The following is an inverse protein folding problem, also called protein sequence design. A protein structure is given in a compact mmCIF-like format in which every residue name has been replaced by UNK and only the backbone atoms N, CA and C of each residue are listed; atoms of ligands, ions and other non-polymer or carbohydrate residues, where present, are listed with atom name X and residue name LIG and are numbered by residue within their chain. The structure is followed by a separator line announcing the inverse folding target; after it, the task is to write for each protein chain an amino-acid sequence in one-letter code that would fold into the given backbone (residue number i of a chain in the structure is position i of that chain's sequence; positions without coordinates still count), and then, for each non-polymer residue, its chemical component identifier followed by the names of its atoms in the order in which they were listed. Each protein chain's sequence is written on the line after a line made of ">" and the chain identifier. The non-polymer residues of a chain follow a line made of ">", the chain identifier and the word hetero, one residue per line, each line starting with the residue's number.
data_IF_179197883036
#
_entry.id   IF_179197883036
#
_cell.length_a   1.000
_cell.length_b   1.000
_cell.length_c   1.000
_cell.angle_alpha   90.00
_cell.angle_beta   90.00
_cell.angle_gamma   90.00
#
_symmetry.space_group_name_H-M   'P 1'
#
loop_
_entity.id
_entity.type
_entity.pdbx_description
1 polymer ?
#
# COMPACT_ATOMS: atom_id res chain seq x y z
N UNK A 1 22.92 15.12 13.50
CA UNK A 1 23.78 16.07 12.85
C UNK A 1 25.56 15.26 12.84
N UNK A 2 25.60 14.14 13.23
CA UNK A 2 26.88 13.32 12.74
C UNK A 2 27.03 13.23 11.34
N UNK A 3 26.11 12.94 10.75
CA UNK A 3 25.57 12.49 9.02
C UNK A 3 25.17 13.51 8.66
N UNK A 4 25.55 14.65 8.59
CA UNK A 4 25.11 15.66 8.39
C UNK A 4 26.43 16.34 6.67
N UNK A 5 25.59 16.04 5.66
CA UNK A 5 26.83 16.37 4.18
C UNK A 5 27.25 14.35 4.16
N UNK A 6 26.84 13.82 4.51
CA UNK A 6 27.47 12.30 4.05
C UNK A 6 26.32 11.85 3.66
N UNK A 7 26.21 11.44 1.90
CA UNK A 7 25.86 10.72 1.78
C UNK A 7 26.28 9.18 1.89
N UNK A 8 25.33 8.05 2.04
CA UNK A 8 25.60 6.48 2.75
C UNK A 8 25.65 5.72 1.81
N UNK A 9 24.77 5.91 0.64
CA UNK A 9 24.88 5.21 -0.89
C UNK A 9 26.07 5.32 -1.53
N UNK A 10 27.09 6.57 -1.66
CA UNK A 10 28.09 6.50 -2.21
C UNK A 10 29.58 5.70 -1.14
N UNK A 11 29.12 5.65 -0.17
CA UNK A 11 30.37 5.12 1.07
C UNK A 11 29.88 3.16 0.78
N UNK A 12 28.79 2.74 1.04
CA UNK A 12 28.44 1.56 1.16
C UNK A 12 28.24 0.87 -0.16
N UNK A 13 27.90 1.54 -1.18
CA UNK A 13 27.65 0.61 -2.95
C UNK A 13 29.27 0.12 -3.03
N UNK A 14 30.24 0.87 -2.84
CA UNK A 14 31.71 0.57 -3.46
C UNK A 14 32.11 -0.44 -2.65
N UNK A 15 31.91 -0.24 -1.09
CA UNK A 15 32.48 -0.99 -0.46
C UNK A 15 31.50 -2.43 -0.32
N UNK A 16 30.34 -2.60 -0.76
CA UNK A 16 29.35 -3.49 -0.88
C UNK A 16 30.50 -4.57 -2.16
N UNK A 17 30.28 -3.75 -3.48
CA UNK A 17 30.85 -4.19 -4.58
C UNK A 17 32.29 -4.82 -4.69
N UNK A 18 33.25 -4.16 -4.13
CA UNK A 18 34.45 -4.66 -3.27
C UNK A 18 34.30 -6.05 -2.76
N UNK A 19 33.32 -6.58 -1.53
CA UNK A 19 33.42 -7.60 -1.55
C UNK A 19 32.29 -8.70 -2.26
N UNK A 20 32.11 -8.39 -3.58
CA UNK A 20 30.90 -8.99 -4.23
C UNK A 20 29.71 -8.88 -4.00
N UNK A 21 28.98 -8.16 -3.00
CA UNK A 21 27.83 -8.37 -2.09
C UNK A 21 26.66 -6.98 -3.23
N UNK A 22 26.10 -7.42 -3.46
CA UNK A 22 24.81 -6.38 -4.22
C UNK A 22 24.06 -6.03 -3.11
N UNK A 23 23.60 -4.26 -3.59
CA UNK A 23 22.81 -3.48 -3.33
C UNK A 23 21.90 -3.25 -3.53
N UNK A 24 20.72 -3.30 -2.67
CA UNK A 24 19.33 -3.13 -2.92
C UNK A 24 18.92 -2.14 -1.97
N UNK A 25 18.13 -0.89 -2.67
CA UNK A 25 17.66 -0.16 -2.48
C UNK A 25 16.24 -0.22 -1.40
N UNK A 26 15.76 -0.14 -0.22
CA UNK A 26 14.61 -0.95 -0.29
C UNK A 26 13.70 1.05 0.12
N UNK A 27 12.79 0.61 -0.38
CA UNK A 27 11.10 1.90 -0.20
C UNK A 27 10.64 1.62 0.13
N UNK A 28 10.35 2.26 1.75
CA UNK A 28 9.22 1.88 2.16
C UNK A 28 8.14 3.03 2.02
N UNK A 29 6.79 3.10 2.10
CA UNK A 29 6.24 3.75 2.35
C UNK A 29 6.39 4.65 3.21
N UNK A 30 6.20 6.36 3.05
CA UNK A 30 6.03 7.16 4.30
C UNK A 30 4.56 7.21 4.81
N UNK A 31 5.08 6.94 6.50
CA UNK A 31 3.56 7.45 7.43
C UNK A 31 3.57 8.63 7.99
N UNK A 32 2.54 9.18 8.25
CA UNK A 32 3.10 10.70 8.48
C UNK A 32 2.79 10.83 10.30
N UNK A 33 2.44 9.68 10.83
CA UNK A 33 2.62 9.75 12.38
C UNK A 33 2.68 8.28 12.45
N UNK A 34 3.61 7.93 12.95
CA UNK A 34 3.71 6.98 14.25
C UNK A 34 3.80 7.19 15.53
N UNK A 35 3.18 7.86 15.61
CA UNK A 35 3.51 8.00 17.32
C UNK A 35 3.99 7.23 18.30
N UNK A 36 5.45 6.82 18.47
CA UNK A 36 5.43 5.75 19.76
C UNK A 36 6.25 4.68 18.99
N UNK A 37 6.72 4.83 17.61
CA UNK A 37 7.16 3.95 17.44
C UNK A 37 8.42 3.43 16.72
N UNK A 38 9.16 4.42 17.03
CA UNK A 38 10.36 5.22 16.27
C UNK A 38 10.82 4.48 15.05
N UNK A 39 9.99 4.49 13.89
CA UNK A 39 9.66 4.24 12.91
C UNK A 39 10.24 5.12 11.88
N UNK A 40 11.52 4.49 10.75
CA UNK A 40 12.27 5.40 9.76
C UNK A 40 11.26 5.97 9.23
N UNK A 41 10.22 5.18 8.70
CA UNK A 41 9.17 5.94 8.01
C UNK A 41 8.90 7.23 7.91
N UNK A 42 8.93 7.48 9.61
CA UNK A 42 8.28 9.20 9.84
C UNK A 42 9.11 10.17 9.55
N UNK A 43 9.35 10.44 7.89
CA UNK A 43 9.67 11.74 7.26
C UNK A 43 9.05 12.60 6.95
N UNK A 44 9.12 13.56 7.73
CA UNK A 44 8.63 14.98 7.32
C UNK A 44 8.59 15.77 6.23
N UNK A 45 7.83 15.14 5.20
CA UNK A 45 7.79 15.52 3.67
C UNK A 45 6.84 17.11 3.70
N UNK A 46 7.55 17.92 3.41
CA UNK A 46 6.52 19.10 2.84
C UNK A 46 5.37 18.49 2.05
N UNK A 47 3.91 19.01 2.47
CA UNK A 47 2.66 18.54 1.66
C UNK A 47 2.61 17.30 1.74
N UNK A 48 2.79 16.59 1.95
CA UNK A 48 2.53 14.87 2.28
C UNK A 48 1.29 15.03 2.76
N UNK A 49 1.01 15.97 3.77
CA UNK A 49 -0.50 16.07 4.62
C UNK A 49 -1.53 16.01 3.61
N UNK A 50 -1.79 16.76 2.51
CA UNK A 50 -2.21 16.92 1.81
C UNK A 50 -2.25 15.43 0.85
N UNK A 51 -1.66 14.72 0.84
CA UNK A 51 -2.01 13.39 0.02
C UNK A 51 -2.34 12.35 0.31
N UNK A 52 -2.66 12.28 1.89
CA UNK A 52 -3.36 11.19 3.05
C UNK A 52 -4.79 10.88 2.55
N UNK A 53 -4.65 9.14 2.76
CA UNK A 53 -6.27 8.46 2.76
C UNK A 53 -6.99 9.69 3.57
N UNK A 54 -8.33 9.27 3.25
CA UNK A 54 -9.73 9.66 3.85
C UNK A 54 -9.94 8.22 4.28
N UNK A 55 -10.37 7.93 5.67
CA UNK A 55 -11.43 6.88 6.14
C UNK A 55 -13.30 7.27 5.52
N UNK A 56 -13.82 6.42 5.57
CA UNK A 56 -15.04 6.26 5.18
C UNK A 56 -15.93 7.44 5.96
N UNK A 57 -15.49 7.77 7.31
CA UNK A 57 -15.67 8.98 7.70
C UNK A 57 -15.61 10.50 7.43
N UNK A 58 -14.65 10.85 6.69
CA UNK A 58 -13.52 11.94 6.32
C UNK A 58 -12.82 12.22 7.24
N UNK A 59 -12.10 11.44 7.67
CA UNK A 59 -10.78 11.09 8.83
C UNK A 59 -9.83 10.69 7.82
N UNK A 60 -9.24 11.81 8.23
CA UNK A 60 -7.51 11.61 7.53
C UNK A 60 -6.60 10.11 8.34
N UNK A 61 -6.44 9.54 7.24
CA UNK A 61 -5.36 8.34 8.04
C UNK A 61 -4.08 8.98 7.70
N UNK A 62 -2.98 8.11 8.18
CA UNK A 62 -1.30 8.16 8.28
C UNK A 62 -0.70 7.84 7.26
N UNK A 63 -1.70 7.27 6.34
CA UNK A 63 -1.05 6.47 4.72
C UNK A 63 -1.34 7.47 3.64
N UNK A 64 -0.15 7.72 3.00
CA UNK A 64 -0.98 8.57 1.56
C UNK A 64 -1.59 7.47 0.37
N UNK A 65 -2.67 8.56 -0.25
CA UNK A 65 -3.31 7.60 -0.99
C UNK A 65 -2.75 7.76 -2.67
N UNK A 66 -2.80 6.42 -3.03
CA UNK A 66 -1.96 5.75 -4.38
C UNK A 66 -2.62 6.36 -5.52
N UNK A 67 -3.91 6.80 -5.28
CA UNK A 67 -4.60 7.98 -6.25
C UNK A 67 -4.28 9.09 -6.43
N UNK A 68 -3.25 9.86 -5.29
CA UNK A 68 -3.16 11.36 -5.12
C UNK A 68 -1.81 11.18 -5.99
N UNK A 69 -1.79 12.14 -6.97
CA UNK A 69 -0.71 12.28 -8.48
C UNK A 69 0.56 12.83 -7.53
N UNK A 70 0.17 14.17 -6.20
CA UNK A 70 1.79 14.16 -6.36
C UNK A 70 2.18 13.58 -5.23
N UNK A 71 1.95 12.40 -4.59
CA UNK A 71 2.36 11.07 -3.65
C UNK A 71 3.27 10.12 -4.57
N UNK A 72 2.20 9.94 -5.85
CA UNK A 72 3.05 9.54 -7.02
C UNK A 72 4.08 10.00 -7.85
N UNK A 73 4.13 11.12 -8.16
CA UNK A 73 5.01 12.24 -8.34
C UNK A 73 6.26 11.66 -7.82
N UNK A 74 6.10 12.09 -6.29
CA UNK A 74 7.11 12.30 -5.16
C UNK A 74 7.99 10.86 -5.19
N UNK A 75 7.17 9.58 -5.51
CA UNK A 75 7.58 8.01 -5.46
C UNK A 75 8.40 8.29 -6.77
N UNK A 76 7.79 8.55 -7.55
CA UNK A 76 8.45 8.56 -8.96
C UNK A 76 9.98 9.47 -9.37
N UNK A 77 9.91 10.70 -8.53
CA UNK A 77 11.14 11.64 -8.42
C UNK A 77 11.81 10.86 -7.53
N UNK A 78 11.78 9.97 -6.36
CA UNK A 78 12.76 9.46 -5.43
C UNK A 78 13.49 8.19 -6.30
N UNK A 79 12.50 7.57 -6.56
CA UNK A 79 13.34 6.25 -7.90
C UNK A 79 14.39 6.58 -8.76
N UNK A 80 13.64 7.54 -9.38
CA UNK A 80 14.40 8.09 -10.92
C UNK A 80 15.68 8.61 -10.30
N UNK A 81 15.83 9.18 -9.19
CA UNK A 81 17.04 9.92 -8.44
C UNK A 81 17.64 8.91 -7.60
N UNK A 82 17.36 7.90 -7.33
CA UNK A 82 18.18 6.53 -6.81
C UNK A 82 19.34 5.44 -8.07
N UNK A 83 18.17 5.36 -9.28
CA UNK A 83 18.53 4.34 -10.40
C UNK A 83 19.47 5.29 -11.14
N UNK A 84 19.75 6.71 -11.35
CA UNK A 84 20.12 7.54 -12.14
C UNK A 84 21.45 7.64 -11.93
N UNK A 85 21.81 8.23 -10.17
CA UNK A 85 22.54 8.88 -9.53
C UNK A 85 23.42 7.65 -9.13
N UNK A 86 23.10 6.40 -8.25
CA UNK A 86 23.95 5.06 -7.63
C UNK A 86 23.63 4.07 -8.69
N UNK A 87 25.20 3.64 -8.11
CA UNK A 87 25.50 2.08 -8.64
C UNK A 87 24.57 1.19 -8.20
N UNK A 88 23.66 1.18 -7.81
CA UNK A 88 22.94 0.01 -7.04
C UNK A 88 22.36 -0.94 -7.84
N UNK A 89 22.24 -2.13 -7.45
CA UNK A 89 21.98 -3.54 -8.30
C UNK A 89 20.45 -3.70 -8.51
N UNK A 90 19.27 -2.90 -7.71
CA UNK A 90 17.88 -3.13 -7.63
C UNK A 90 17.68 -1.91 -6.77
N UNK A 91 15.66 -2.03 -6.97
CA UNK A 91 14.80 -1.42 -6.24
C UNK A 91 14.41 -2.47 -5.16
N UNK A 92 13.98 -2.14 -3.70
CA UNK A 92 13.18 -3.15 -3.41
C UNK A 92 11.49 -2.37 -3.09
N UNK A 93 10.26 -2.70 -3.27
CA UNK A 93 9.26 -1.66 -3.06
C UNK A 93 8.98 -2.58 -1.75
N UNK A 94 8.06 -1.76 -0.43
CA UNK A 94 7.42 -2.33 0.44
C UNK A 94 6.32 -1.90 0.58
N UNK A 95 5.23 -2.62 -0.36
CA UNK A 95 3.73 -1.96 -0.09
C UNK A 95 3.46 -2.56 1.05
N UNK A 96 2.98 -2.05 2.15
CA UNK A 96 2.49 -2.97 3.63
C UNK A 96 1.19 -2.43 3.82
N UNK A 97 -0.14 -1.59 2.76
CA UNK A 97 -1.11 -1.35 3.15
C UNK A 97 -2.42 -2.27 3.12
N UNK A 98 -2.89 -2.09 4.22
CA UNK A 98 -4.04 -3.04 3.86
C UNK A 98 -5.43 -2.26 3.58
N UNK A 99 -6.10 -3.05 3.02
CA UNK A 99 -6.72 -3.29 2.16
C UNK A 99 -8.53 -2.88 2.96
N UNK A 100 -9.40 -1.90 2.13
CA UNK A 100 -10.75 -1.63 3.02
C UNK A 100 -11.36 -2.86 3.79
N UNK A 101 -11.75 -3.92 3.33
CA UNK A 101 -11.28 -5.85 4.27
C UNK A 101 -11.01 -5.48 5.05
N UNK A 102 -9.31 -5.58 4.85
CA UNK A 102 -8.42 -5.66 6.17
C UNK A 102 -8.27 -4.74 7.47
N UNK A 103 -8.72 -3.55 7.08
CA UNK A 103 -8.65 -2.82 7.93
C UNK A 103 -9.71 -3.28 9.00
N UNK A 104 -11.01 -2.98 8.02
CA UNK A 104 -12.45 -3.56 8.69
C UNK A 104 -12.01 -4.95 10.17
N UNK A 105 -11.49 -5.81 8.82
CA UNK A 105 -11.29 -7.60 9.94
C UNK A 105 -10.23 -6.78 11.28
N UNK A 106 -9.49 -5.63 10.72
CA UNK A 106 -8.90 -5.25 11.99
C UNK A 106 -9.34 -4.38 13.38
N UNK A 107 -11.12 -3.96 12.82
CA UNK A 107 -11.11 -3.02 13.57
C UNK A 107 -11.04 -1.16 13.41
N UNK A 108 -10.24 -1.49 12.16
CA UNK A 108 -9.97 -0.31 11.62
C UNK A 108 -11.53 0.71 10.61
N UNK A 109 -11.71 2.12 10.47
CA UNK A 109 -12.26 2.38 9.62
C UNK A 109 -11.70 2.54 7.84
N UNK A 110 -12.56 2.18 7.24
CA UNK A 110 -12.05 1.69 6.00
C UNK A 110 -11.60 3.01 5.43
N UNK A 111 -10.96 2.92 4.29
CA UNK A 111 -10.60 3.91 3.59
C UNK A 111 -9.97 3.60 2.29
N UNK A 112 -9.72 3.99 1.07
CA UNK A 112 -9.40 5.42 0.45
C UNK A 112 -10.38 6.39 -0.13
N UNK A 113 -11.09 7.23 0.66
CA UNK A 113 -11.92 8.03 0.16
C UNK A 113 -11.73 9.37 0.32
N UNK A 114 -11.03 9.64 -0.03
CA UNK A 114 -9.73 10.72 -0.01
C UNK A 114 -10.22 11.37 -1.42
N UNK A 115 -10.30 12.45 -1.67
CA UNK A 115 -10.85 12.95 -2.83
C UNK A 115 -10.04 12.58 -4.68
N UNK A 116 -8.77 12.84 -4.10
CA UNK A 116 -8.76 12.09 -5.17
C UNK A 116 -9.05 10.60 -5.93
N UNK A 117 -9.10 9.70 -4.70
CA UNK A 117 -9.33 8.02 -5.20
C UNK A 117 -11.03 8.33 -5.79
N UNK A 118 -11.96 9.27 -5.00
CA UNK A 118 -13.31 9.76 -5.32
C UNK A 118 -13.96 9.87 -6.32
N UNK A 119 -12.64 11.10 -6.85
CA UNK A 119 -13.07 11.67 -8.29
C UNK A 119 -11.94 10.17 -9.37
N UNK A 120 -11.25 9.22 -8.94
CA UNK A 120 -11.12 8.55 -9.64
C UNK A 120 -12.11 6.85 -9.91
N UNK A 121 -12.82 7.01 -9.17
CA UNK A 121 -13.44 6.24 -9.04
C UNK A 121 -15.15 6.11 -9.60
N UNK A 122 -15.15 7.72 -9.84
CA UNK A 122 -16.33 8.10 -10.57
C UNK A 122 -16.10 8.16 -11.91
N UNK A 123 -14.89 8.27 -12.07
CA UNK A 123 -14.39 8.70 -13.62
C UNK A 123 -14.19 7.00 -14.26
N UNK A 124 -14.01 6.05 -13.11
CA UNK A 124 -14.63 4.24 -13.70
C UNK A 124 -15.42 3.61 -14.08
N UNK A 125 -16.46 5.06 -13.27
CA UNK A 125 -18.42 4.75 -13.58
C UNK A 125 -18.67 3.83 -12.24
N UNK A 126 -17.97 3.76 -11.39
CA UNK A 126 -17.98 3.30 -9.52
C UNK A 126 -18.90 4.38 -8.89
N UNK A 127 -20.00 3.98 -8.50
CA UNK A 127 -21.48 4.57 -7.31
C UNK A 127 -20.18 4.82 -6.30
N UNK A 128 -19.70 5.75 -5.40
CA UNK A 128 -18.49 6.22 -4.05
C UNK A 128 -19.73 6.44 -3.52
N UNK A 129 -20.69 6.63 -3.30
CA UNK A 129 -21.74 6.56 -2.42
C UNK A 129 -22.21 5.50 -1.98
N UNK A 130 -22.74 4.58 -3.22
CA UNK A 130 -22.82 3.28 -2.22
C UNK A 130 -21.74 2.09 -1.98
N UNK A 131 -20.61 2.58 -2.63
CA UNK A 131 -19.58 1.70 -1.66
C UNK A 131 -19.38 2.36 -0.04
N UNK A 132 -19.49 3.77 -0.09
CA UNK A 132 -19.48 4.48 0.97
C UNK A 132 -20.95 3.81 1.97
N UNK A 133 -21.43 3.67 1.78
CA UNK A 133 -22.53 3.09 2.65
C UNK A 133 -22.43 1.10 2.76
N UNK A 134 -22.32 0.89 1.88
CA UNK A 134 -21.69 -0.36 2.08
C UNK A 134 -21.13 -0.56 3.30
N UNK A 135 -19.24 0.36 2.79
CA UNK A 135 -17.95 0.44 4.05
C UNK A 135 -18.90 0.69 5.11
N UNK A 136 -19.48 1.27 5.51
CA UNK A 136 -20.47 1.40 6.97
C UNK A 136 -20.58 0.59 7.48
N UNK A 137 -22.01 -0.38 6.76
CA UNK A 137 -22.59 -1.13 7.15
C UNK A 137 -21.81 -2.35 7.43
N UNK A 138 -20.58 -3.20 6.50
CA UNK A 138 -19.53 -4.08 6.71
C UNK A 138 -18.69 -3.40 8.03
N UNK A 139 -18.78 -1.80 8.19
CA UNK A 139 -17.80 -1.50 9.57
C UNK A 139 -18.63 -1.73 10.73
N UNK A 140 -19.47 -1.70 10.72
CA UNK A 140 -20.49 -1.51 12.00
C UNK A 140 -20.77 -2.94 12.31
N UNK A 141 -20.79 -4.10 11.24
CA UNK A 141 -21.24 -5.95 11.57
C UNK A 141 -19.77 -5.98 12.66
N UNK A 142 -18.43 -5.42 11.53
CA UNK A 142 -16.81 -6.20 12.15
C UNK A 142 -17.13 -5.65 13.40
N UNK A 143 -17.46 -4.21 14.39
CA UNK A 143 -17.32 -3.95 15.44
C UNK A 143 -18.00 -4.81 16.21
N UNK A 144 -19.27 -5.09 15.89
CA UNK A 144 -20.33 -5.72 16.52
C UNK A 144 -19.54 -6.67 16.57
N UNK A 145 -18.67 -7.72 15.95
CA UNK A 145 -18.33 -9.25 15.62
C UNK A 145 -17.45 -9.21 16.25
N UNK A 146 -16.40 -8.27 16.61
CA UNK A 146 -15.13 -7.96 17.13
C UNK A 146 -15.01 -7.71 18.65
N UNK A 147 -16.40 -6.85 19.26
CA UNK A 147 -16.76 -6.85 20.52
C UNK A 147 -17.46 -7.86 21.17
N UNK A 148 -17.50 -9.00 20.65
CA UNK A 148 -18.31 -9.98 21.24
C UNK A 148 -19.51 -10.63 20.46
N UNK A 149 -20.19 -9.41 20.06
CA UNK A 149 -21.28 -9.76 19.89
C UNK A 149 -22.01 -11.05 19.35
N UNK A 150 -22.87 -11.85 19.74
CA UNK A 150 -23.40 -12.85 19.38
C UNK A 150 -24.52 -12.62 17.80
N UNK A 151 -24.47 -13.21 17.07
CA UNK A 151 -25.23 -13.65 15.91
C UNK A 151 -26.16 -14.55 16.15
N UNK A 152 -27.60 -14.30 15.79
CA UNK A 152 -28.47 -16.00 15.46
C UNK A 152 -27.78 -17.10 14.67
N UNK A 153 -27.08 -16.36 13.17
CA UNK A 153 -26.54 -17.20 12.26
C UNK A 153 -25.20 -17.63 12.62
N UNK A 154 -24.70 -16.83 13.68
CA UNK A 154 -23.18 -16.89 13.82
C UNK A 154 -22.79 -15.96 12.42
N UNK A 155 -21.81 -15.38 13.58
CA UNK A 155 -20.77 -14.20 12.55
C UNK A 155 -20.43 -14.50 11.23
N UNK A 156 -20.09 -15.85 10.64
CA UNK A 156 -19.91 -15.92 9.37
C UNK A 156 -20.40 -15.85 8.36
N UNK A 157 -21.97 -16.46 9.08
CA UNK A 157 -23.59 -16.23 7.90
C UNK A 157 -24.12 -14.44 7.93
N UNK A 158 -23.79 -14.12 8.79
CA UNK A 158 -23.91 -12.57 9.04
C UNK A 158 -22.95 -11.86 8.14
N UNK A 159 -21.68 -12.19 8.26
CA UNK A 159 -20.82 -11.60 7.29
C UNK A 159 -21.05 -11.75 5.93
N UNK A 160 -21.52 -12.79 5.06
CA UNK A 160 -21.98 -13.07 4.05
C UNK A 160 -23.17 -12.58 3.34
N UNK A 161 -24.03 -12.16 4.54
CA UNK A 161 -25.22 -11.86 4.16
C UNK A 161 -24.74 -9.66 4.03
N UNK A 162 -24.32 -9.86 5.32
CA UNK A 162 -23.68 -8.44 4.94
C UNK A 162 -23.34 -8.29 4.01
N UNK A 163 -22.44 -8.78 2.96
CA UNK A 163 -21.62 -8.65 2.16
C UNK A 163 -22.84 -8.74 0.50
N UNK A 164 -23.90 -9.74 0.59
CA UNK A 164 -24.71 -9.94 -0.37
C UNK A 164 -25.57 -8.73 -0.35
N UNK A 165 -25.85 -8.00 0.79
CA UNK A 165 -27.23 -6.90 0.92
C UNK A 165 -26.26 -5.95 0.43
N UNK A 166 -24.88 -5.70 0.75
CA UNK A 166 -23.92 -4.26 0.32
C UNK A 166 -22.65 -4.59 -0.30
N UNK A 167 -23.07 -5.13 -1.86
CA UNK A 167 -21.82 -5.75 -3.02
C UNK A 167 -21.05 -4.69 -3.20
N UNK A 168 -21.69 -3.75 -2.95
CA UNK A 168 -20.32 -2.10 -3.52
C UNK A 168 -18.69 -2.31 -2.42
N UNK A 169 -19.24 -2.94 -0.97
CA UNK A 169 -17.90 -3.40 -0.43
C UNK A 169 -16.65 -3.89 -1.40
N UNK A 170 -17.00 -5.11 -2.10
CA UNK A 170 -16.27 -5.73 -2.88
C UNK A 170 -15.99 -4.97 -3.95
N UNK A 171 -16.36 -4.44 -4.52
CA UNK A 171 -16.44 -3.19 -5.77
C UNK A 171 -15.22 -2.24 -5.10
N UNK A 172 -15.06 -1.78 -4.05
CA UNK A 172 -14.40 -0.28 -3.46
C UNK A 172 -12.97 -1.64 -3.16
N UNK A 173 -13.65 -2.30 -2.40
CA UNK A 173 -12.30 -3.03 -2.13
C UNK A 173 -11.11 -3.94 -3.77
N UNK A 174 -12.03 -4.09 -4.59
CA UNK A 174 -11.24 -3.94 -5.84
C UNK A 174 -10.86 -3.14 -6.44
N UNK A 175 -11.12 -1.76 -6.39
CA UNK A 175 -10.72 -0.50 -7.02
C UNK A 175 -9.54 0.22 -5.90
N UNK A 176 -9.60 -0.29 -4.95
CA UNK A 176 -8.17 -0.01 -3.74
C UNK A 176 -7.21 -0.68 -4.57
N UNK A 177 -7.51 -2.04 -4.67
CA UNK A 177 -6.58 -3.11 -4.90
C UNK A 177 -5.72 -2.74 -6.16
N UNK A 178 -6.89 -2.57 -7.56
CA UNK A 178 -6.31 -2.26 -8.51
C UNK A 178 -5.38 -0.70 -8.67
N UNK A 179 -5.55 0.22 -7.85
CA UNK A 179 -4.57 1.24 -7.67
C UNK A 179 -3.62 0.79 -6.83
N UNK A 180 -3.36 -0.07 -5.91
CA UNK A 180 -2.24 -0.27 -5.78
C UNK A 180 -1.14 -1.00 -6.35
N UNK A 181 -1.88 -1.85 -7.56
CA UNK A 181 -1.16 -2.95 -8.77
C UNK A 181 -0.59 -2.03 -9.79
N UNK A 182 -1.81 -0.87 -9.82
CA UNK A 182 -1.37 0.45 -11.03
C UNK A 182 -0.01 0.92 -10.75
N UNK A 183 0.27 1.16 -9.19
CA UNK A 183 2.00 1.93 -8.39
C UNK A 183 2.65 1.16 -8.80
N UNK A 184 2.14 -0.47 -8.28
CA UNK A 184 3.26 -0.96 -8.42
C UNK A 184 3.85 -1.25 -10.32
N UNK A 185 2.98 -1.62 -11.14
CA UNK A 185 3.36 -1.19 -12.47
C UNK A 185 3.94 -0.54 -12.96
N UNK A 186 3.32 0.81 -12.69
CA UNK A 186 4.36 2.40 -12.64
C UNK A 186 5.92 2.37 -11.82
N UNK A 187 6.01 1.88 -10.87
CA UNK A 187 7.09 2.01 -10.07
C UNK A 187 8.50 1.38 -11.08
N UNK A 188 7.92 -0.40 -11.18
CA UNK A 188 8.56 -1.39 -12.24
C UNK A 188 8.80 -0.50 -13.63
N UNK A 189 8.01 -0.16 -14.19
CA UNK A 189 8.18 0.42 -15.58
C UNK A 189 9.36 1.67 -15.79
N UNK A 190 9.12 2.38 -14.22
CA UNK A 190 10.08 3.34 -14.30
C UNK A 190 11.25 3.10 -13.97
N UNK A 191 11.62 1.83 -12.87
CA UNK A 191 13.16 1.33 -13.08
C UNK A 191 13.38 0.72 -14.70
N UNK A 192 12.60 0.11 -15.11
CA UNK A 192 13.18 -0.52 -16.63
C UNK A 192 13.39 0.49 -17.73
N UNK A 193 12.55 1.36 -17.37
CA UNK A 193 12.47 2.59 -18.56
C UNK A 193 14.00 3.47 -18.15
N UNK A 194 14.91 3.62 -16.88
CA UNK A 194 16.13 4.01 -16.13
C UNK A 194 17.26 3.52 -16.65
N UNK A 195 16.87 1.58 -15.96
CA UNK A 195 18.11 1.09 -16.22
C UNK A 195 17.40 -0.41 -16.61
N UNK A 196 17.66 -0.82 -17.85
CA UNK A 196 16.46 -1.69 -17.90
C UNK A 196 17.04 -3.27 -17.30
N UNK A 197 17.82 -3.37 -16.93
CA UNK A 197 18.96 -4.74 -16.26
C UNK A 197 18.77 -4.38 -14.94
N UNK A 198 18.45 -3.48 -14.14
CA UNK A 198 18.31 -2.97 -13.27
C UNK A 198 17.12 -3.62 -12.19
N UNK A 199 17.07 -4.19 -11.42
CA UNK A 199 16.13 -5.59 -11.01
C UNK A 199 15.16 -4.65 -9.57
N UNK A 200 13.75 -4.69 -9.96
CA UNK A 200 12.73 -4.13 -9.37
C UNK A 200 12.36 -5.91 -8.61
N UNK A 201 12.15 -5.68 -6.95
CA UNK A 201 11.56 -6.43 -6.18
C UNK A 201 10.21 -6.29 -5.20
N UNK A 202 9.27 -6.61 -5.09
CA UNK A 202 8.13 -6.44 -4.51
C UNK A 202 8.54 -7.41 -2.54
N UNK A 203 8.72 -6.48 -1.85
CA UNK A 203 8.94 -6.99 -0.29
C UNK A 203 7.15 -7.18 -0.39
N UNK A 204 6.68 -7.89 0.43
CA UNK A 204 5.02 -8.01 0.47
C UNK A 204 5.03 -8.84 1.81
N UNK A 205 4.20 -8.17 3.05
CA UNK A 205 3.65 -8.01 4.18
C UNK A 205 3.29 -9.72 4.27
N UNK A 206 3.09 -10.57 5.42
CA UNK A 206 2.70 -11.30 5.79
C UNK A 206 1.13 -12.01 5.88
N UNK A 207 0.42 -10.61 6.30
CA UNK A 207 -0.80 -10.42 6.94
C UNK A 207 -1.52 -10.16 5.56
N UNK A 208 -0.89 -9.75 4.19
CA UNK A 208 -1.51 -9.50 3.12
C UNK A 208 -1.47 -10.56 2.39
N UNK A 209 -0.83 -11.51 2.82
CA UNK A 209 -0.54 -13.09 2.15
C UNK A 209 -1.31 -14.03 2.41
N UNK A 210 -1.83 -13.90 3.57
CA UNK A 210 -2.77 -15.31 4.41
C UNK A 210 -4.38 -14.67 4.07
N UNK A 211 -4.52 -13.35 3.72
CA UNK A 211 -5.70 -12.75 3.47
C UNK A 211 -6.36 -13.29 1.95
N UNK A 212 -7.69 -14.38 2.19
CA UNK A 212 -8.41 -14.89 1.24
C UNK A 212 -8.80 -14.03 0.29
N UNK A 213 -9.30 -12.79 0.80
CA UNK A 213 -9.29 -11.85 -0.17
C UNK A 213 -8.73 -11.05 -1.48
N UNK A 214 -7.61 -10.86 -0.83
CA UNK A 214 -5.84 -10.31 -1.21
C UNK A 214 -6.07 -11.45 -2.17
N UNK A 215 -5.55 -12.79 -1.57
CA UNK A 215 -4.99 -13.58 -2.45
C UNK A 215 -5.48 -13.92 -3.61
N UNK A 216 -7.23 -14.13 -3.40
CA UNK A 216 -7.98 -14.11 -4.42
C UNK A 216 -7.80 -13.24 -5.31
N UNK A 217 -7.66 -11.86 -5.23
CA UNK A 217 -7.94 -10.58 -6.57
C UNK A 217 -6.61 -10.63 -6.72
N UNK A 218 -5.48 -10.80 -5.91
CA UNK A 218 -3.97 -10.58 -6.36
C UNK A 218 -3.17 -11.86 -6.26
N UNK A 219 -3.06 -13.23 -6.69
CA UNK A 219 -2.46 -14.08 -7.01
C UNK A 219 -0.96 -13.82 -7.00
N UNK A 220 0.26 -14.49 -6.49
CA UNK A 220 1.75 -14.03 -6.50
C UNK A 220 2.08 -14.45 -8.55
N UNK A 221 1.47 -14.87 -9.12
CA UNK A 221 1.93 -14.73 -10.43
C UNK A 221 1.45 -13.90 -11.60
N UNK A 222 0.66 -13.05 -10.28
CA UNK A 222 0.04 -11.94 -11.27
C UNK A 222 1.38 -10.20 -10.83
N UNK A 223 1.84 -11.03 -9.89
CA UNK A 223 2.98 -9.85 -9.26
C UNK A 223 4.67 -9.93 -9.84
N UNK A 224 4.28 -11.39 -10.60
CA UNK A 224 5.44 -11.65 -11.40
C UNK A 224 6.01 -10.90 -12.53
N UNK A 225 4.74 -10.74 -13.09
CA UNK A 225 4.32 -9.71 -14.63
C UNK A 225 5.05 -8.09 -14.27
N UNK A 226 5.18 -7.62 -13.27
CA UNK A 226 5.75 -6.30 -12.69
C UNK A 226 7.34 -6.28 -11.65
N UNK A 227 7.48 -7.35 -10.96
CA UNK A 227 8.56 -7.47 -10.36
C UNK A 227 9.55 -8.71 -10.77
N UNK A 228 10.74 -8.42 -10.77
CA UNK A 228 11.59 -9.57 -11.01
C UNK A 228 12.01 -10.33 -10.26
N UNK A 229 11.87 -10.11 -8.80
CA UNK A 229 11.26 -11.12 -7.64
C UNK A 229 10.45 -10.48 -6.66
N UNK A 230 10.12 -11.89 -5.88
CA UNK A 230 8.97 -11.42 -4.48
C UNK A 230 9.61 -12.05 -3.51
N UNK A 231 9.57 -11.05 -2.21
CA UNK A 231 9.99 -11.41 -1.13
C UNK A 231 8.62 -11.44 0.12
N UNK A 232 8.33 -12.27 0.25
CA UNK A 232 7.37 -12.70 1.31
C UNK A 232 8.12 -12.41 2.74
N UNK A 233 7.36 -11.13 3.34
CA UNK A 233 8.16 -11.15 4.64
C UNK A 233 7.21 -12.64 5.46
N UNK A 234 8.27 -13.27 6.34
CA UNK A 234 8.13 -14.49 7.53
C UNK A 234 8.06 -14.47 8.50
N UNK A 235 8.33 -13.23 9.30
CA UNK A 235 8.36 -12.88 10.66
C UNK A 235 6.61 -13.67 11.62
N UNK A 236 7.88 -13.84 12.71
CA UNK A 236 7.21 -14.97 13.82
C UNK A 236 6.75 -14.50 14.49
#
# INVERSE_FOLDING_TARGET
>A
REMEGIDILDLVIPEAHKRNMKVYVELMEPFFKYAGHGSVNNIDIPNLATCMEVDVFGIRKDEPSTSNPDYRNWMHAIIEDQVRNYDIDGIMWCNERNSPLDQMMQGEAPSDFSEASRNEAIARGIDVEACRRGCIAMYAFMQDALGGKEFDDGAFITFIRTLLENPEVLIWERFWLERNKDLDRELYGLVKWCKPNLTFGLNVWNRNHFNLFRRAQWPWHEQTMYADWVKPITYQ
#
